data_IF_155479160527
#
_entry.id   IF_155479160527
#
_cell.length_a   1.000
_cell.length_b   1.000
_cell.length_c   1.000
_cell.angle_alpha   90.00
_cell.angle_beta   90.00
_cell.angle_gamma   90.00
#
_symmetry.space_group_name_H-M   'P 1'
#
loop_
_entity.id
_entity.type
_entity.pdbx_description
1 polymer ?
#
# COMPACT_ATOMS: atom_id res chain seq x y z
N UNK A 1 -31.45 22.41 1.37
CA UNK A 1 -31.14 20.74 1.65
C UNK A 1 -30.55 20.73 0.03
N UNK A 2 -29.10 20.56 0.37
CA UNK A 2 -28.49 20.01 -1.13
C UNK A 2 -28.02 18.64 -0.59
N UNK A 3 -29.06 18.16 -1.47
CA UNK A 3 -28.65 16.10 -1.50
C UNK A 3 -27.38 16.68 -2.49
N UNK A 4 -26.30 15.72 -1.58
CA UNK A 4 -25.21 15.65 -1.83
C UNK A 4 -25.28 14.27 -2.55
N UNK A 5 -24.99 14.47 -4.19
CA UNK A 5 -25.51 13.24 -4.83
C UNK A 5 -24.37 12.02 -4.05
N UNK A 6 -25.35 10.85 -4.03
CA UNK A 6 -24.32 9.57 -3.12
C UNK A 6 -23.79 8.88 -4.75
N UNK A 7 -22.99 9.08 -5.24
CA UNK A 7 -22.32 8.54 -6.05
C UNK A 7 -22.46 6.73 -5.04
N UNK A 8 -23.18 6.06 -5.81
CA UNK A 8 -22.83 4.88 -5.73
C UNK A 8 -21.45 3.77 -6.30
N UNK A 9 -21.04 3.78 -4.76
CA UNK A 9 -19.79 2.91 -5.42
C UNK A 9 -19.99 1.56 -5.10
N UNK A 10 -19.49 0.70 -6.50
CA UNK A 10 -19.13 -0.35 -6.79
C UNK A 10 -18.52 -1.15 -6.10
N UNK A 11 -18.21 -2.46 -6.37
CA UNK A 11 -17.10 -3.39 -5.95
C UNK A 11 -16.09 -2.94 -6.70
N UNK A 12 -15.90 -2.96 -7.89
CA UNK A 12 -14.82 -2.13 -9.09
C UNK A 12 -14.14 -1.18 -8.71
N UNK A 13 -15.04 -0.15 -8.33
CA UNK A 13 -14.61 1.42 -8.02
C UNK A 13 -13.91 1.29 -6.48
N UNK A 14 -14.52 0.61 -5.62
CA UNK A 14 -13.86 0.77 -4.56
C UNK A 14 -12.35 -0.34 -4.29
N UNK A 15 -12.44 -1.16 -5.01
CA UNK A 15 -10.73 -2.33 -5.53
C UNK A 15 -9.81 -1.32 -6.32
N UNK A 16 -10.45 0.19 -7.32
CA UNK A 16 -9.57 0.87 -8.00
C UNK A 16 -9.39 1.73 -6.66
N UNK A 17 -10.17 2.35 -5.89
CA UNK A 17 -9.53 3.23 -4.93
C UNK A 17 -8.33 2.81 -3.85
N UNK A 18 -8.81 1.60 -3.45
CA UNK A 18 -7.51 1.25 -2.60
C UNK A 18 -6.43 0.58 -2.97
N UNK A 19 -6.64 0.15 -4.67
CA UNK A 19 -5.24 0.07 -5.47
C UNK A 19 -4.52 1.34 -5.09
N UNK A 20 -5.03 2.63 -5.88
CA UNK A 20 -4.33 3.98 -6.07
C UNK A 20 -3.99 4.17 -4.48
N UNK A 21 -4.97 3.79 -3.40
CA UNK A 21 -4.12 4.24 -2.01
C UNK A 21 -2.98 3.44 -1.86
N UNK A 22 -2.98 2.25 -1.78
CA UNK A 22 -2.21 1.19 -1.28
C UNK A 22 -0.44 1.68 -2.61
N UNK A 23 -0.52 2.20 -3.77
CA UNK A 23 0.57 2.85 -4.36
C UNK A 23 0.68 3.94 -3.27
N UNK A 24 0.17 4.83 -3.10
CA UNK A 24 0.13 6.22 -2.59
C UNK A 24 0.94 5.70 -0.97
N UNK A 25 0.69 4.69 -0.62
CA UNK A 25 0.81 4.48 0.67
C UNK A 25 2.33 3.62 0.14
N UNK A 26 2.43 3.06 -0.63
CA UNK A 26 3.55 2.57 -0.74
C UNK A 26 4.47 3.44 -1.03
N UNK A 27 4.61 4.03 -2.16
CA UNK A 27 5.47 5.61 -2.14
C UNK A 27 5.84 6.74 -1.07
N UNK A 28 5.09 6.60 -0.29
CA UNK A 28 5.13 7.53 1.22
C UNK A 28 6.29 6.56 2.17
N UNK A 29 5.73 5.99 2.19
CA UNK A 29 7.07 4.34 2.84
C UNK A 29 8.05 4.36 2.63
N UNK A 30 8.10 4.22 1.12
CA UNK A 30 9.84 3.97 0.39
C UNK A 30 10.43 5.39 0.45
N UNK A 31 9.70 6.48 0.58
CA UNK A 31 10.17 7.96 0.34
C UNK A 31 10.75 8.26 1.74
N UNK A 32 9.94 8.03 2.81
CA UNK A 32 10.28 7.82 4.33
C UNK A 32 11.89 7.13 4.18
N UNK A 33 11.90 5.69 4.02
CA UNK A 33 13.04 4.80 4.37
C UNK A 33 14.30 5.54 3.18
N UNK A 34 13.82 5.89 2.21
CA UNK A 34 15.26 6.49 1.22
C UNK A 34 16.10 7.83 1.63
N UNK A 35 15.22 8.48 3.02
CA UNK A 35 15.67 9.66 4.16
C UNK A 35 16.41 8.72 4.97
N UNK A 36 16.41 7.53 5.58
CA UNK A 36 17.44 6.93 6.77
C UNK A 36 18.49 6.51 6.40
N UNK A 37 19.60 6.16 7.34
CA UNK A 37 20.90 5.93 7.32
C UNK A 37 20.47 4.16 7.40
N UNK A 38 21.23 4.00 5.95
CA UNK A 38 21.30 2.57 5.27
C UNK A 38 21.42 1.34 6.61
N UNK A 39 22.06 1.88 7.56
CA UNK A 39 22.34 1.17 8.57
C UNK A 39 21.84 0.18 9.94
N UNK A 40 20.23 1.37 9.83
CA UNK A 40 19.25 1.16 10.20
C UNK A 40 18.23 0.42 9.78
N UNK A 41 18.53 0.43 7.80
CA UNK A 41 17.17 -0.32 6.72
C UNK A 41 17.76 -1.38 6.86
N UNK A 42 18.98 -2.04 7.06
CA UNK A 42 19.68 -3.01 6.78
C UNK A 42 20.00 -4.04 8.49
N UNK A 43 19.01 -3.49 9.22
CA UNK A 43 19.53 -3.66 10.55
C UNK A 43 18.50 -5.23 11.20
N UNK A 44 18.87 -5.93 11.56
CA UNK A 44 17.86 -8.00 11.75
C UNK A 44 16.97 -6.90 12.84
N UNK A 45 16.32 -7.13 13.33
CA UNK A 45 14.61 -7.14 14.21
C UNK A 45 14.08 -8.59 14.33
N UNK A 46 14.00 -8.48 15.29
CA UNK A 46 12.80 -9.48 15.53
C UNK A 46 11.10 -9.43 15.06
N UNK A 47 11.05 -10.42 14.36
CA UNK A 47 9.44 -10.44 13.57
C UNK A 47 9.29 -11.93 12.80
N UNK A 48 8.66 -11.43 11.71
CA UNK A 48 8.21 -12.37 11.12
C UNK A 48 9.51 -12.72 10.22
N UNK A 49 9.51 -11.28 9.41
CA UNK A 49 10.80 -11.11 8.84
C UNK A 49 11.74 -10.56 9.25
N UNK A 50 13.53 -10.89 9.17
CA UNK A 50 14.38 -10.43 10.12
C UNK A 50 14.71 -8.86 9.83
N UNK A 51 13.86 -7.95 9.65
CA UNK A 51 14.41 -6.78 9.55
C UNK A 51 13.44 -6.00 8.55
N UNK A 52 13.93 -4.73 7.92
CA UNK A 52 12.97 -3.92 7.29
C UNK A 52 13.37 -4.33 5.93
N UNK A 53 14.01 -4.11 5.40
CA UNK A 53 14.39 -5.00 4.18
C UNK A 53 14.00 -6.45 3.72
N UNK A 54 14.14 -7.31 4.42
CA UNK A 54 13.37 -8.74 4.86
C UNK A 54 11.48 -8.49 4.43
N UNK A 55 11.37 -7.87 5.13
CA UNK A 55 9.73 -7.42 5.04
C UNK A 55 9.18 -6.30 4.03
N UNK A 56 10.23 -5.68 3.27
CA UNK A 56 9.74 -5.05 2.43
C UNK A 56 10.17 -5.86 0.61
N UNK A 57 10.66 -6.52 0.67
CA UNK A 57 10.99 -8.19 -0.11
C UNK A 57 9.92 -8.69 -0.23
N UNK A 58 9.73 -9.28 0.92
CA UNK A 58 8.17 -10.26 1.11
C UNK A 58 6.86 -9.51 0.30
N UNK A 59 6.75 -8.25 0.91
CA UNK A 59 5.87 -7.46 -0.17
C UNK A 59 5.60 -7.54 -1.53
N UNK A 60 6.73 -7.12 -1.97
CA UNK A 60 7.46 -7.25 -3.07
C UNK A 60 6.85 -8.54 -4.32
N UNK A 61 7.44 -9.62 -3.36
CA UNK A 61 7.53 -10.76 -3.79
C UNK A 61 5.74 -11.58 -3.50
N UNK A 62 5.06 -11.20 -3.12
CA UNK A 62 3.63 -11.85 -2.78
C UNK A 62 2.95 -10.68 -4.00
N UNK A 63 2.98 -9.87 -3.82
CA UNK A 63 1.89 -8.60 -4.50
C UNK A 63 2.40 -9.17 -6.39
N UNK A 64 3.73 -9.26 -6.68
CA UNK A 64 4.47 -9.91 -7.91
C UNK A 64 3.38 -10.98 -7.66
N UNK A 65 3.70 -11.85 -7.18
CA UNK A 65 3.11 -13.37 -7.46
C UNK A 65 1.84 -13.74 -7.61
N UNK A 66 1.05 -12.90 -6.81
CA UNK A 66 -0.63 -12.70 -7.27
C UNK A 66 -0.75 -12.00 -8.58
N UNK A 67 -0.20 -10.79 -8.49
CA UNK A 67 -0.35 -9.83 -10.09
C UNK A 67 -0.23 -11.12 -11.17
N UNK A 68 1.00 -11.78 -10.92
CA UNK A 68 0.49 -13.06 -12.12
C UNK A 68 -0.35 -13.82 -12.09
N UNK A 69 -0.80 -14.39 -11.04
CA UNK A 69 -2.34 -14.87 -11.16
C UNK A 69 -3.36 -14.03 -11.70
N UNK A 70 -3.71 -13.20 -11.55
CA UNK A 70 -4.69 -12.34 -11.80
C UNK A 70 -4.62 -12.13 -13.16
N UNK A 71 -3.14 -12.05 -14.26
CA UNK A 71 -3.04 -12.04 -15.65
C UNK A 71 -2.83 -13.47 -16.12
N UNK A 72 -2.90 -14.68 -15.37
CA UNK A 72 -3.07 -15.45 -15.61
C UNK A 72 -2.12 -15.79 -16.70
N UNK A 73 -0.89 -15.36 -16.12
CA UNK A 73 0.34 -15.85 -16.75
C UNK A 73 1.20 -16.98 -15.91
N UNK A 74 1.92 -17.76 -16.60
CA UNK A 74 2.91 -18.84 -16.01
C UNK A 74 4.06 -17.41 -15.10
N UNK A 75 3.77 -17.80 -14.20
CA UNK A 75 5.45 -16.94 -13.21
C UNK A 75 6.51 -17.83 -13.47
N UNK A 76 7.36 -17.04 -13.63
CA UNK A 76 9.12 -17.62 -13.61
C UNK A 76 9.06 -17.03 -11.92
N UNK A 77 9.18 -18.00 -11.29
CA UNK A 77 9.92 -17.39 -9.60
C UNK A 77 11.00 -16.74 -9.77
N UNK A 78 11.32 -15.33 -9.70
CA UNK A 78 12.31 -14.33 -9.82
C UNK A 78 12.04 -14.11 -8.28
N UNK A 79 13.17 -14.93 -7.80
CA UNK A 79 13.48 -14.48 -6.32
C UNK A 79 14.52 -13.07 -6.14
N UNK A 80 14.50 -12.07 -5.39
CA UNK A 80 14.31 -10.77 -5.38
C UNK A 80 15.90 -10.82 -4.18
N UNK A 81 15.94 -12.12 -3.66
CA UNK A 81 17.07 -12.52 -2.95
C UNK A 81 18.54 -11.73 -2.52
N UNK A 82 19.30 -11.37 -3.69
CA UNK A 82 20.29 -11.07 -3.66
C UNK A 82 20.73 -9.12 -4.15
N UNK A 83 19.11 -8.72 -4.16
CA UNK A 83 18.54 -7.51 -4.66
C UNK A 83 19.04 -6.21 -2.98
N UNK A 84 19.96 -5.27 -3.34
CA UNK A 84 20.28 -4.22 -2.56
C UNK A 84 19.32 -3.38 -2.30
N UNK A 85 19.26 -2.94 -1.02
CA UNK A 85 18.05 -2.03 -0.40
C UNK A 85 17.49 -1.01 -1.30
N UNK A 86 18.28 -0.16 -2.12
CA UNK A 86 18.09 0.68 -3.30
C UNK A 86 17.19 0.14 -4.23
N UNK A 87 17.49 -0.75 -4.71
CA UNK A 87 17.14 -1.99 -5.51
C UNK A 87 14.92 -2.37 -5.31
N UNK A 88 15.06 -3.37 -4.34
CA UNK A 88 14.17 -3.55 -3.49
C UNK A 88 13.05 -2.30 -3.06
N UNK A 89 13.38 -0.95 -3.06
CA UNK A 89 12.73 0.29 -2.64
C UNK A 89 11.88 0.44 -3.51
N UNK A 90 12.45 0.70 -4.92
CA UNK A 90 12.50 1.21 -6.59
C UNK A 90 11.53 0.13 -7.31
N UNK A 91 11.70 -1.70 -7.45
CA UNK A 91 11.07 -2.88 -7.60
C UNK A 91 9.74 -2.85 -6.71
N UNK A 92 9.23 -1.86 -5.54
CA UNK A 92 7.84 -1.92 -4.66
C UNK A 92 7.52 -0.88 -5.28
N UNK A 93 7.84 0.37 -5.56
CA UNK A 93 7.03 1.47 -6.04
C UNK A 93 6.77 0.86 -7.38
N UNK A 94 7.65 0.40 -8.11
CA UNK A 94 7.22 0.23 -9.39
C UNK A 94 5.53 -1.07 -9.70
N UNK A 95 6.13 -2.01 -8.72
CA UNK A 95 5.15 -2.69 -8.53
C UNK A 95 3.86 -2.73 -8.19
N UNK A 96 3.68 -1.63 -7.05
CA UNK A 96 2.68 -0.91 -6.46
C UNK A 96 2.00 0.20 -7.58
N UNK A 97 2.66 0.59 -8.43
CA UNK A 97 1.97 1.10 -10.01
C UNK A 97 1.60 0.34 -10.78
N UNK A 98 2.65 -0.36 -11.19
CA UNK A 98 1.53 -2.18 -12.13
C UNK A 98 0.62 -2.56 -11.30
N UNK A 99 0.54 -2.79 -10.16
CA UNK A 99 -0.44 -3.25 -9.88
C UNK A 99 -2.05 -2.72 -9.77
N UNK A 100 -1.88 -1.27 -9.37
CA UNK A 100 -2.82 -0.12 -9.79
C UNK A 100 -3.00 0.11 -10.80
N UNK A 101 -2.41 0.19 -11.97
CA UNK A 101 -2.83 0.11 -13.53
C UNK A 101 -3.70 -0.90 -13.70
N UNK A 102 -3.09 -2.08 -13.48
CA UNK A 102 -3.77 -3.35 -13.54
C UNK A 102 -5.16 -3.34 -13.11
N UNK A 103 -5.36 -3.24 -11.47
CA UNK A 103 -6.69 -3.18 -10.93
C UNK A 103 -7.27 -1.60 -11.82
N UNK A 104 -7.48 -0.96 -12.52
CA UNK A 104 -8.05 0.21 -12.84
C UNK A 104 -8.22 -0.14 -13.94
N UNK A 105 -7.79 -0.66 -14.93
CA UNK A 105 -8.02 -1.73 -16.33
C UNK A 105 -9.12 -2.45 -16.31
N UNK A 106 -9.28 -3.02 -15.55
CA UNK A 106 -10.25 -4.28 -15.08
C UNK A 106 -12.25 -3.64 -15.03
N UNK A 107 -12.77 -4.12 -16.01
CA UNK A 107 -14.28 -3.92 -15.87
C UNK A 107 -14.76 -4.74 -14.62
N UNK A 108 -16.63 -4.09 -14.47
CA UNK A 108 -17.18 -4.73 -13.42
C UNK A 108 -17.49 -6.61 -13.52
N UNK A 109 -17.30 -6.85 -15.06
CA UNK A 109 -17.34 -8.44 -14.92
C UNK A 109 -15.92 -8.87 -15.14
N UNK A 110 -14.68 -8.38 -15.76
CA UNK A 110 -13.40 -8.84 -15.43
C UNK A 110 -13.48 -9.01 -13.60
N UNK A 111 -13.89 -8.34 -12.99
CA UNK A 111 -13.25 -8.29 -11.56
C UNK A 111 -14.37 -9.39 -10.77
N UNK A 112 -15.38 -10.27 -11.57
CA UNK A 112 -15.96 -10.81 -11.39
C UNK A 112 -15.63 -12.44 -11.50
N UNK A 113 -14.54 -12.14 -12.31
CA UNK A 113 -14.36 -13.59 -13.12
C UNK A 113 -13.53 -14.53 -12.27
N UNK A 114 -13.72 -15.93 -12.34
CA UNK A 114 -12.78 -16.82 -11.55
C UNK A 114 -11.47 -16.61 -12.81
N UNK A 115 -10.05 -16.49 -11.54
CA UNK A 115 -8.69 -16.96 -11.69
C UNK A 115 -8.59 -18.25 -10.99
N UNK A 116 -7.76 -18.98 -11.91
CA UNK A 116 -7.00 -20.07 -11.36
C UNK A 116 -5.25 -20.19 -10.51
N UNK A 117 -5.23 -20.48 -9.09
CA UNK A 117 -3.89 -19.99 -9.05
C UNK A 117 -3.42 -21.13 -8.43
N UNK A 118 -2.05 -21.23 -8.59
CA UNK A 118 -1.35 -22.64 -8.58
C UNK A 118 -0.65 -21.79 -7.56
N UNK A 119 -0.41 -22.29 -6.07
CA UNK A 119 -0.15 -21.85 -4.70
C UNK A 119 1.35 -23.20 -4.48
N UNK A 120 2.31 -22.45 -3.91
CA UNK A 120 3.29 -23.61 -3.79
C UNK A 120 2.96 -24.48 -2.36
N UNK A 121 1.76 -24.11 -1.99
CA UNK A 121 1.56 -24.24 -0.48
C UNK A 121 0.08 -25.30 -0.61
N UNK A 122 -0.78 -25.31 -1.68
CA UNK A 122 -1.92 -25.73 -1.28
C UNK A 122 -1.83 -26.51 -3.05
N UNK A 123 -3.17 -26.99 -3.44
CA UNK A 123 -3.60 -27.16 -4.50
C UNK A 123 -4.33 -25.87 -5.51
N UNK A 124 -4.21 -26.26 -6.80
CA UNK A 124 -5.12 -25.16 -7.51
C UNK A 124 -6.05 -24.79 -7.07
N UNK A 125 -6.23 -23.95 -6.40
CA UNK A 125 -7.40 -22.89 -6.38
C UNK A 125 -7.96 -22.15 -7.00
N UNK A 126 -9.13 -22.01 -7.36
CA UNK A 126 -10.35 -21.15 -7.90
C UNK A 126 -10.94 -20.11 -7.35
N UNK A 127 -10.89 -18.90 -7.72
CA UNK A 127 -11.50 -17.34 -6.77
C UNK A 127 -11.34 -16.37 -8.00
N UNK A 128 -12.59 -15.92 -7.44
CA UNK A 128 -13.08 -14.61 -8.15
C UNK A 128 -11.66 -13.32 -8.19
N UNK A 129 -11.34 -12.57 -9.13
CA UNK A 129 -10.37 -11.58 -9.19
C UNK A 129 -10.28 -10.88 -7.63
N UNK A 130 -11.88 -9.95 -7.64
CA UNK A 130 -11.75 -9.48 -6.49
C UNK A 130 -11.79 -9.78 -5.20
N UNK A 131 -11.48 -11.10 -5.13
CA UNK A 131 -10.86 -11.92 -3.73
C UNK A 131 -9.57 -11.61 -3.61
N UNK A 132 -8.58 -12.09 -4.59
CA UNK A 132 -7.25 -12.01 -5.03
C UNK A 132 -6.94 -10.92 -5.11
N UNK A 133 -7.25 -9.22 -5.16
CA UNK A 133 -6.94 -7.87 -5.46
C UNK A 133 -7.21 -7.49 -3.87
N UNK A 134 -7.97 -8.30 -3.14
CA UNK A 134 -8.35 -7.47 -1.74
C UNK A 134 -7.64 -8.66 -0.68
N UNK A 135 -7.23 -9.71 -1.25
CA UNK A 135 -6.10 -10.17 -0.50
C UNK A 135 -4.44 -9.32 -0.35
N UNK A 136 -4.13 -8.39 -1.30
CA UNK A 136 -3.00 -8.64 -1.99
C UNK A 136 -2.54 -6.86 -1.07
N UNK A 137 -4.02 -6.17 -0.95
CA UNK A 137 -4.22 -5.02 -0.60
C UNK A 137 -4.62 -5.24 0.78
N UNK A 138 -4.77 -6.11 1.82
CA UNK A 138 -4.57 -6.41 2.95
C UNK A 138 -3.08 -6.17 3.42
N UNK A 139 -2.68 -7.50 2.73
CA UNK A 139 -1.51 -8.69 2.91
C UNK A 139 -0.38 -7.23 2.67
N UNK A 140 -0.01 -6.26 1.85
CA UNK A 140 0.79 -5.19 2.02
C UNK A 140 0.26 -3.80 3.36
N UNK A 141 -0.94 -4.06 3.33
CA UNK A 141 -1.51 -2.69 4.65
C UNK A 141 -0.74 -3.78 5.68
N UNK A 142 -0.65 -5.05 6.18
CA UNK A 142 -0.25 -5.55 7.16
C UNK A 142 1.40 -5.76 7.30
N UNK A 143 2.14 -5.55 6.18
CA UNK A 143 3.23 -5.67 6.73
C UNK A 143 3.64 -4.19 6.02
N UNK A 144 3.43 -3.21 5.79
CA UNK A 144 3.37 -2.15 6.26
C UNK A 144 3.79 -1.71 7.43
N UNK A 145 2.34 -2.20 8.31
CA UNK A 145 2.47 -2.01 9.60
C UNK A 145 3.31 -2.25 10.46
N UNK A 146 4.17 -3.45 9.94
CA UNK A 146 5.28 -4.38 10.37
C UNK A 146 6.53 -4.00 10.20
N UNK A 147 6.66 -3.00 8.94
CA UNK A 147 7.77 -1.88 8.81
C UNK A 147 7.99 -0.89 9.39
N UNK A 148 7.08 -0.40 9.83
CA UNK A 148 6.69 0.71 10.77
C UNK A 148 7.02 0.65 12.24
N UNK A 149 6.62 -0.56 12.77
CA UNK A 149 7.12 -1.18 14.10
C UNK A 149 8.51 -1.11 14.17
N UNK A 150 9.04 -2.06 12.69
CA UNK A 150 10.66 -2.56 13.26
C UNK A 150 11.20 -1.11 12.74
N UNK A 151 10.91 -0.15 12.18
CA UNK A 151 11.47 1.20 12.09
C UNK A 151 11.58 1.60 13.62
N UNK A 152 10.58 1.73 14.05
CA UNK A 152 10.34 2.11 15.74
C UNK A 152 11.39 1.43 16.32
N UNK A 153 11.93 -0.08 16.32
CA UNK A 153 12.34 -0.46 16.78
C UNK A 153 14.07 -0.30 16.88
N UNK A 154 14.18 -0.28 15.81
CA UNK A 154 15.62 0.41 15.88
C UNK A 154 16.00 2.19 15.05
N UNK A 155 14.79 2.51 15.90
CA UNK A 155 14.84 4.29 16.20
C UNK A 155 14.58 5.12 15.41
N UNK A 156 13.79 4.67 14.28
CA UNK A 156 13.14 5.63 13.55
C UNK A 156 11.83 6.17 14.00
N UNK A 157 11.30 7.28 14.35
CA UNK A 157 10.36 7.81 14.94
C UNK A 157 9.42 8.24 14.30
N UNK A 158 9.51 8.84 12.80
CA UNK A 158 8.90 9.49 12.08
C UNK A 158 8.28 8.85 11.09
N UNK A 159 7.68 8.01 11.14
CA UNK A 159 6.94 7.04 10.26
C UNK A 159 5.77 7.79 9.83
N UNK A 160 5.60 8.04 8.37
CA UNK A 160 4.87 8.53 7.46
C UNK A 160 3.12 7.96 8.30
N UNK A 161 2.10 8.90 8.23
CA UNK A 161 0.37 8.84 7.80
C UNK A 161 -0.04 7.95 7.10
N UNK A 162 -0.34 6.46 6.55
CA UNK A 162 -0.57 6.21 5.81
C UNK A 162 -2.25 5.58 6.13
N UNK A 163 -2.54 5.99 7.14
CA UNK A 163 -4.26 5.45 6.94
C UNK A 163 -4.96 5.66 6.33
N UNK A 164 -5.88 4.91 5.57
CA UNK A 164 -6.61 5.11 3.97
C UNK A 164 -7.64 6.60 4.75
N UNK A 165 -8.09 6.38 5.69
CA UNK A 165 -9.32 8.07 5.68
C UNK A 165 -8.51 9.25 5.86
N UNK A 166 -6.88 9.26 5.90
CA UNK A 166 -6.28 9.75 6.09
C UNK A 166 -6.36 10.33 4.36
N UNK A 167 -5.89 9.38 3.58
CA UNK A 167 -5.60 9.21 2.00
C UNK A 167 -6.84 10.07 1.55
N UNK A 168 -7.88 9.59 2.34
CA UNK A 168 -9.21 10.14 1.00
C UNK A 168 -9.38 11.78 1.33
N UNK A 169 -9.34 12.17 2.89
CA UNK A 169 -9.82 13.21 3.55
C UNK A 169 -8.66 14.37 3.01
N UNK A 170 -7.45 13.86 2.76
CA UNK A 170 -6.04 14.38 2.79
C UNK A 170 -5.69 14.45 1.57
N UNK A 171 -5.26 13.40 0.57
CA UNK A 171 -4.83 13.64 -0.82
C UNK A 171 -6.05 13.40 -1.56
N UNK A 172 -7.21 12.36 -1.47
CA UNK A 172 -7.45 12.25 -3.09
C UNK A 172 -8.50 13.45 -3.26
N UNK A 173 -9.33 13.53 -1.72
CA UNK A 173 -10.00 15.31 -2.13
C UNK A 173 -9.52 16.25 -2.54
N UNK A 174 -8.05 16.62 -2.19
CA UNK A 174 -7.19 17.61 -2.77
C UNK A 174 -6.86 17.46 -3.87
N UNK A 175 -6.78 16.04 -4.59
CA UNK A 175 -6.47 15.69 -6.06
C UNK A 175 -7.67 16.17 -6.69
N UNK A 176 -8.39 16.18 -6.58
CA UNK A 176 -9.81 16.48 -7.06
C UNK A 176 -10.66 17.70 -7.08
N UNK A 177 -9.91 18.44 -5.77
CA UNK A 177 -10.64 20.43 -5.54
C UNK A 177 -9.53 20.93 -6.71
N UNK A 178 -8.33 20.44 -6.55
CA UNK A 178 -7.25 21.11 -7.48
C UNK A 178 -7.72 21.17 -9.04
N UNK A 179 -8.72 20.64 -9.87
CA UNK A 179 -9.15 21.07 -10.48
C UNK A 179 -9.93 22.51 -11.12
N UNK A 180 -10.63 22.73 -9.98
CA UNK A 180 -10.94 23.92 -9.84
C UNK A 180 -10.39 25.43 -9.36
N UNK A 181 -10.01 26.24 -10.59
CA UNK A 181 -9.41 27.03 -10.72
C UNK A 181 -9.56 28.31 -9.03
N UNK A 182 -9.08 28.49 -8.04
CA UNK A 182 -8.51 29.30 -7.50
C UNK A 182 -7.82 30.46 -7.85
N UNK A 183 -8.74 31.62 -7.80
CA UNK A 183 -7.73 33.12 -8.31
C UNK A 183 -6.85 33.24 -6.82
N UNK A 184 -6.00 34.14 -6.95
CA UNK A 184 -4.71 34.51 -6.19
C UNK A 184 -4.64 34.88 -5.14
N UNK A 185 -5.55 34.54 -3.41
CA UNK A 185 -5.38 36.01 -2.75
C UNK A 185 -4.73 34.76 -1.53
N UNK A 186 -3.49 35.23 -1.23
CA UNK A 186 -3.16 35.19 0.40
C UNK A 186 -2.47 33.43 0.78
N UNK A 187 -1.64 33.40 0.36
CA UNK A 187 -0.71 32.24 0.99
C UNK A 187 -0.29 33.08 1.98
N UNK A 188 -0.73 32.41 3.33
CA UNK A 188 -0.09 32.80 4.80
C UNK A 188 0.88 31.22 4.80
N UNK A 189 1.88 31.29 5.46
CA UNK A 189 2.89 30.29 5.32
C UNK A 189 2.83 29.96 6.85
N UNK A 190 2.03 28.68 6.96
CA UNK A 190 1.89 27.67 8.23
C UNK A 190 2.99 26.48 8.11
N UNK A 191 4.24 26.45 7.94
CA UNK A 191 4.83 25.32 8.25
C UNK A 191 4.81 25.19 10.10
N UNK A 192 3.87 24.00 10.61
CA UNK A 192 4.00 23.78 11.99
C UNK A 192 2.96 22.95 12.17
N UNK A 193 3.02 21.79 11.55
CA UNK A 193 2.24 21.00 12.54
C UNK A 193 2.92 20.19 13.53
N UNK A 194 2.76 20.71 14.73
CA UNK A 194 2.94 20.15 16.01
C UNK A 194 2.08 18.25 16.22
N UNK A 195 2.52 17.95 17.13
CA UNK A 195 1.74 16.65 17.30
C UNK A 195 0.32 16.66 18.23
N UNK A 196 0.07 16.19 17.00
CA UNK A 196 -1.98 16.11 17.40
C UNK A 196 -2.07 14.49 17.84
N UNK A 197 -1.77 14.12 18.68
CA UNK A 197 -2.31 13.16 19.28
C UNK A 197 -3.38 12.72 19.27
N UNK A 198 -4.41 12.97 18.25
CA UNK A 198 -5.49 12.32 17.97
C UNK A 198 -5.92 11.25 17.39
N UNK A 199 -5.97 10.22 17.59
CA UNK A 199 -6.44 8.61 16.62
C UNK A 199 -5.90 7.28 17.66
N UNK A 200 -4.89 7.34 17.94
CA UNK A 200 -4.48 6.59 18.66
C UNK A 200 -4.65 6.53 20.11
N UNK A 201 -6.06 5.98 20.27
CA UNK A 201 -6.70 5.72 21.56
C UNK A 201 -7.07 3.90 21.58
N UNK A 202 -6.27 3.31 22.53
CA UNK A 202 -6.12 2.57 23.85
C UNK A 202 -7.06 1.21 23.19
N UNK A 203 -6.75 0.42 21.92
CA UNK A 203 -7.79 -0.75 22.22
C UNK A 203 -7.32 -1.76 23.00
N UNK A 204 -5.88 -2.00 23.39
CA UNK A 204 -5.48 -3.18 24.22
C UNK A 204 -4.80 -2.72 25.39
N UNK A 205 -6.23 -2.66 26.46
CA UNK A 205 -5.91 -2.76 27.74
C UNK A 205 -6.80 -3.95 28.44
N UNK A 206 -6.37 -5.02 29.03
CA UNK A 206 -7.17 -5.79 29.81
C UNK A 206 -6.72 -7.31 28.88
N UNK A 207 -6.58 -8.33 29.34
CA UNK A 207 -6.38 -9.12 29.96
C UNK A 207 -4.25 -9.38 30.07
#
# INVERSE_FOLDING_TARGET
>A
MLYTSFHRSSLLTQLQDLATYNCWAITRLTDWLKSKPAVLLEASAASSFPGIKATLLHIWEVEREWMGHLQQRPNGLQQGIDDDLTTVLNRLVEQAADFSKYVQSLTEEEVQEDCYCQLWFSETICRPRFEIIQHCLNHSTYHRGQVVTIGHQVGLKDAPMTDYMFYVLKVKEQASGSSKTETPANRKNTDSYGRNSFLAVNFFSKQ
#
